data_IF_799407956305
#
_entry.id   IF_799407956305
#
_cell.length_a   1.000
_cell.length_b   1.000
_cell.length_c   1.000
_cell.angle_alpha   90.00
_cell.angle_beta   90.00
_cell.angle_gamma   90.00
#
_symmetry.space_group_name_H-M   'P 1'
#
loop_
_entity.id
_entity.type
_entity.pdbx_description
1 polymer ?
#
# COMPACT_ATOMS: atom_id res chain seq x y z
N UNK A 1 11.83 18.05 2.10
CA UNK A 1 10.37 17.72 1.66
C UNK A 1 10.62 16.18 1.24
N UNK A 2 10.39 15.64 1.81
CA UNK A 2 10.19 14.49 1.99
C UNK A 2 10.06 13.70 0.59
N UNK A 3 10.72 12.37 -0.06
CA UNK A 3 9.93 11.30 -0.72
C UNK A 3 9.00 10.67 -0.32
N UNK A 4 7.80 11.28 -1.16
CA UNK A 4 6.35 10.68 -1.32
C UNK A 4 6.99 9.48 -1.91
N UNK A 5 7.09 8.60 -1.65
CA UNK A 5 6.85 6.67 -1.65
C UNK A 5 4.91 6.96 -1.94
N UNK A 6 5.23 6.68 -2.94
CA UNK A 6 3.66 6.13 -2.95
C UNK A 6 2.93 4.90 -2.06
N UNK A 7 2.32 5.53 -1.23
CA UNK A 7 1.41 5.11 -0.27
C UNK A 7 1.09 3.45 -1.14
N UNK A 8 1.09 2.83 -1.31
CA UNK A 8 0.31 1.15 -1.78
C UNK A 8 1.53 0.67 -3.48
N UNK A 9 3.01 1.63 -3.21
CA UNK A 9 4.34 0.74 -4.47
C UNK A 9 4.75 -0.50 -4.24
N UNK A 10 5.02 -1.02 -4.33
CA UNK A 10 6.12 -2.44 -4.60
C UNK A 10 7.18 -1.98 -3.73
N UNK A 11 7.53 -1.03 -3.72
CA UNK A 11 8.59 -0.76 -3.37
C UNK A 11 8.60 -0.03 -1.96
N UNK A 12 7.49 0.28 -1.38
CA UNK A 12 6.74 0.76 -0.37
C UNK A 12 6.23 -0.41 0.44
N UNK A 13 6.23 -1.03 -0.04
CA UNK A 13 5.11 -2.44 0.80
C UNK A 13 7.13 -3.54 1.08
N UNK A 14 7.75 -3.58 0.37
CA UNK A 14 9.11 -3.94 0.63
C UNK A 14 9.50 -3.50 1.83
N UNK A 15 9.42 -1.89 1.56
CA UNK A 15 10.32 -1.39 2.68
C UNK A 15 9.58 -1.43 3.90
N UNK A 16 8.35 -1.22 4.28
CA UNK A 16 7.75 -1.48 5.42
C UNK A 16 7.53 -3.24 5.74
N UNK A 17 7.87 -4.33 5.10
CA UNK A 17 8.14 -5.64 5.64
C UNK A 17 9.69 -5.90 5.94
N UNK A 18 10.75 -5.14 5.38
CA UNK A 18 11.90 -5.13 5.67
C UNK A 18 12.36 -4.22 7.27
N UNK A 19 11.54 -3.40 7.59
CA UNK A 19 11.63 -2.07 8.75
C UNK A 19 11.28 -3.28 10.05
N UNK A 20 11.62 -3.09 11.06
CA UNK A 20 11.15 -3.46 12.13
C UNK A 20 9.58 -3.13 12.46
N UNK A 21 9.09 -4.07 13.07
CA UNK A 21 7.81 -3.87 13.02
C UNK A 21 6.70 -2.86 14.23
N UNK A 22 7.63 -2.63 15.14
CA UNK A 22 7.92 -1.10 16.22
C UNK A 22 7.85 -0.13 15.30
N UNK A 23 9.08 -0.16 14.83
CA UNK A 23 9.39 1.31 13.67
C UNK A 23 8.58 1.74 13.04
N UNK A 24 7.98 0.68 11.84
CA UNK A 24 6.71 0.47 11.27
C UNK A 24 5.60 1.25 11.53
N UNK A 25 5.43 0.65 13.31
CA UNK A 25 3.82 1.24 13.55
C UNK A 25 4.26 2.90 13.91
N UNK A 26 5.16 3.22 14.87
CA UNK A 26 5.72 4.57 15.00
C UNK A 26 5.64 5.43 14.01
N UNK A 27 6.38 5.24 13.17
CA UNK A 27 6.41 5.55 11.93
C UNK A 27 5.10 6.05 10.82
N UNK A 28 3.96 5.33 11.30
CA UNK A 28 2.86 5.44 10.94
C UNK A 28 1.76 6.32 11.59
N UNK A 29 1.97 6.04 13.02
CA UNK A 29 1.13 6.64 13.91
C UNK A 29 1.40 7.90 14.13
N UNK A 30 2.86 8.31 14.06
CA UNK A 30 3.38 9.42 13.86
C UNK A 30 3.07 10.52 12.54
N UNK A 31 2.67 10.00 11.43
CA UNK A 31 2.25 10.65 10.28
C UNK A 31 0.82 10.46 10.70
N UNK A 32 0.09 10.16 11.66
CA UNK A 32 -1.27 9.95 11.60
C UNK A 32 -1.58 11.20 12.76
N UNK A 33 -0.52 11.25 13.50
CA UNK A 33 -0.57 12.26 14.38
C UNK A 33 -0.42 13.63 13.80
N UNK A 34 0.41 13.96 13.00
CA UNK A 34 0.36 15.03 12.14
C UNK A 34 -0.65 16.02 11.47
N UNK A 35 -1.67 15.05 11.15
CA UNK A 35 -2.97 15.46 10.69
C UNK A 35 -4.08 15.52 11.47
N UNK A 36 -3.92 14.56 12.56
CA UNK A 36 -5.13 15.10 14.04
C UNK A 36 -4.47 14.25 14.91
N UNK A 37 -4.42 15.25 16.49
CA UNK A 37 -3.70 14.74 17.20
C UNK A 37 -4.94 13.96 18.65
N UNK A 38 -4.96 12.55 18.24
CA UNK A 38 -5.83 11.28 18.22
C UNK A 38 -5.97 11.09 19.89
N UNK A 39 -4.59 11.33 20.55
CA UNK A 39 -4.40 12.16 22.19
C UNK A 39 -5.74 12.86 22.82
N UNK A 40 -5.58 13.98 21.99
CA UNK A 40 -6.35 15.58 22.55
C UNK A 40 -7.94 14.99 21.93
N UNK A 41 -8.00 14.28 20.91
CA UNK A 41 -9.67 14.12 20.34
C UNK A 41 -10.07 12.95 20.90
N UNK A 42 -9.36 11.96 22.14
CA UNK A 42 -9.71 10.84 22.87
C UNK A 42 -9.97 9.82 21.92
N UNK A 43 -9.45 9.35 20.29
CA UNK A 43 -9.74 8.79 19.69
C UNK A 43 -8.41 7.67 19.41
N UNK A 44 -7.46 7.90 20.53
CA UNK A 44 -6.84 6.95 20.41
C UNK A 44 -6.72 5.21 21.37
N UNK A 45 -6.56 4.48 20.12
CA UNK A 45 -6.90 3.04 20.91
C UNK A 45 -5.71 2.10 20.96
N UNK A 46 -6.32 1.01 21.79
CA UNK A 46 -5.20 0.46 22.62
C UNK A 46 -4.65 -0.89 22.12
N UNK A 47 -4.16 -0.88 20.63
CA UNK A 47 -3.93 -1.26 20.02
C UNK A 47 -2.99 -0.30 18.65
N UNK A 48 -1.23 -1.15 18.19
CA UNK A 48 -0.65 -0.37 17.33
C UNK A 48 -1.21 -0.45 15.87
N UNK A 49 -1.05 0.47 14.93
CA UNK A 49 -1.66 1.53 13.66
C UNK A 49 -1.92 0.11 12.93
N UNK A 50 -0.78 -1.00 12.97
CA UNK A 50 -1.04 -1.98 11.32
C UNK A 50 -1.68 -3.30 12.41
N UNK A 51 -2.48 -2.58 13.53
CA UNK A 51 -3.78 -4.02 14.00
C UNK A 51 -4.85 -4.30 13.73
N UNK A 52 -4.94 -3.30 12.95
CA UNK A 52 -6.76 -3.01 12.69
C UNK A 52 -6.82 -2.47 11.25
N UNK A 53 -7.64 -1.62 10.74
CA UNK A 53 -8.16 -1.38 9.49
C UNK A 53 -7.61 0.51 10.24
N UNK A 54 -7.58 1.13 9.47
CA UNK A 54 -7.75 2.93 9.78
C UNK A 54 -9.41 3.34 9.55
N UNK A 55 -9.81 4.20 9.79
CA UNK A 55 -11.10 4.75 9.15
C UNK A 55 -10.95 6.17 8.50
N UNK A 56 -11.49 5.77 7.35
CA UNK A 56 -11.15 7.29 6.67
C UNK A 56 -12.24 8.32 6.68
N UNK A 57 -12.00 9.11 7.16
CA UNK A 57 -12.83 10.60 7.05
C UNK A 57 -12.22 11.56 6.55
N UNK A 58 -12.57 12.90 5.77
CA UNK A 58 -12.06 14.01 5.58
C UNK A 58 -12.23 14.97 6.49
N UNK A 59 -13.94 14.76 6.91
CA UNK A 59 -14.46 15.78 7.40
C UNK A 59 -14.32 15.52 9.47
N UNK A 60 -13.91 14.64 9.61
CA UNK A 60 -14.20 14.39 11.17
C UNK A 60 -13.76 15.15 11.77
N UNK A 61 -12.20 15.16 11.70
CA UNK A 61 -11.48 16.36 12.30
C UNK A 61 -11.76 17.99 12.01
N UNK A 62 -12.29 18.21 11.68
CA UNK A 62 -13.19 19.63 11.41
C UNK A 62 -14.26 19.55 12.29
N UNK A 63 -15.09 18.61 12.13
CA UNK A 63 -16.18 18.63 12.91
C UNK A 63 -16.43 18.45 14.79
N UNK A 64 -14.98 17.57 14.62
CA UNK A 64 -14.63 17.35 16.55
C UNK A 64 -14.42 18.88 16.62
N UNK A 65 -13.05 19.91 16.08
CA UNK A 65 -12.73 21.09 16.12
C UNK A 65 -13.91 22.14 16.66
N UNK A 66 -14.87 21.77 15.76
CA UNK A 66 -16.23 22.51 15.51
C UNK A 66 -17.30 22.04 16.53
N UNK A 67 -17.02 21.36 17.30
CA UNK A 67 -17.72 20.70 18.67
C UNK A 67 -19.62 19.91 17.81
N UNK A 68 -19.41 19.94 16.89
CA UNK A 68 -20.39 19.27 16.28
C UNK A 68 -20.41 17.77 16.25
N UNK A 69 -19.55 17.28 16.35
CA UNK A 69 -19.08 15.62 16.58
C UNK A 69 -18.59 15.84 18.54
N UNK A 70 -19.23 14.67 19.33
CA UNK A 70 -18.70 14.86 20.50
C UNK A 70 -18.09 12.93 20.35
N UNK A 71 -16.72 13.05 20.84
CA UNK A 71 -16.77 11.10 21.01
C UNK A 71 -16.91 10.83 22.47
N UNK A 72 -17.46 9.92 22.90
CA UNK A 72 -17.96 9.55 24.24
C UNK A 72 -17.24 8.18 24.42
N UNK A 73 -17.32 7.32 25.32
CA UNK A 73 -17.14 6.29 25.70
C UNK A 73 -18.04 5.30 25.43
N UNK A 74 -18.20 4.18 25.49
CA UNK A 74 -19.23 3.01 25.48
C UNK A 74 -20.67 3.08 26.12
N UNK A 75 -21.87 3.11 25.23
CA UNK A 75 -23.35 3.51 25.78
C UNK A 75 -23.46 2.07 26.51
N UNK A 76 -24.01 2.35 28.17
CA UNK A 76 -24.06 1.31 28.99
C UNK A 76 -25.56 1.48 29.43
N UNK A 77 -26.49 2.51 28.70
CA UNK A 77 -27.70 1.66 28.78
C UNK A 77 -28.81 3.12 27.88
N UNK A 78 -29.92 2.59 27.67
CA UNK A 78 -30.38 3.45 26.72
C UNK A 78 -31.59 4.04 27.79
N UNK A 79 -32.46 5.62 27.83
CA UNK A 79 -33.29 5.85 28.60
C UNK A 79 -34.51 5.92 27.72
N UNK A 80 -35.74 6.56 28.14
CA UNK A 80 -36.67 7.30 27.04
C UNK A 80 -35.90 8.23 26.20
N UNK A 81 -35.09 9.17 26.55
CA UNK A 81 -35.01 10.43 26.19
C UNK A 81 -33.18 11.28 26.37
N UNK A 82 -32.42 9.70 26.94
CA UNK A 82 -31.00 9.62 27.40
C UNK A 82 -30.14 8.92 26.48
N UNK A 83 -29.00 8.95 26.73
CA UNK A 83 -27.73 8.30 26.32
C UNK A 83 -27.50 7.91 27.42
N UNK A 84 -27.18 6.84 28.40
CA UNK A 84 -26.31 6.94 29.39
C UNK A 84 -25.10 6.30 29.23
N UNK A 85 -23.52 7.00 28.93
CA UNK A 85 -22.25 5.88 29.03
C UNK A 85 -21.97 5.76 30.12
N UNK A 86 -20.68 4.87 29.98
CA UNK A 86 -19.90 4.33 31.38
C UNK A 86 -19.19 5.46 31.83
N UNK A 87 -19.42 5.44 32.90
CA UNK A 87 -18.70 6.48 33.79
C UNK A 87 -19.76 7.45 34.50
N UNK A 88 -21.25 7.10 33.83
CA UNK A 88 -22.36 7.84 34.21
C UNK A 88 -22.81 9.25 34.24
N UNK A 89 -21.69 9.78 32.39
CA UNK A 89 -23.00 10.97 31.98
C UNK A 89 -23.58 10.63 31.12
N UNK A 90 -24.54 11.36 30.63
CA UNK A 90 -25.55 11.18 30.44
C UNK A 90 -25.79 12.73 28.98
N UNK A 91 -26.39 11.84 28.18
CA UNK A 91 -26.34 12.93 26.78
C UNK A 91 -27.95 12.69 26.04
N UNK A 92 -28.69 13.66 26.15
CA UNK A 92 -29.90 13.89 25.67
C UNK A 92 -29.87 13.05 24.29
N UNK A 93 -30.71 12.13 23.97
CA UNK A 93 -30.89 11.52 22.26
C UNK A 93 -32.17 11.44 22.01
N UNK A 94 -32.19 12.29 20.72
CA UNK A 94 -34.02 12.03 20.13
C UNK A 94 -33.90 10.65 19.06
N UNK A 95 -32.64 10.49 18.75
CA UNK A 95 -31.95 9.59 17.58
C UNK A 95 -30.85 8.50 17.84
N UNK A 96 -31.40 7.49 17.61
CA UNK A 96 -29.97 6.27 18.26
C UNK A 96 -29.87 5.53 17.18
N UNK A 97 -28.38 5.82 16.06
CA UNK A 97 -28.11 5.29 15.17
C UNK A 97 -26.74 4.27 15.30
N UNK A 98 -27.72 3.01 15.03
CA UNK A 98 -26.32 1.76 15.37
C UNK A 98 -25.86 1.73 14.30
N UNK A 99 -24.23 1.85 14.20
CA UNK A 99 -23.28 1.70 13.06
C UNK A 99 -22.24 0.35 13.59
N UNK A 100 -23.04 -0.53 13.94
CA UNK A 100 -22.27 -1.52 14.62
C UNK A 100 -21.57 -2.94 13.28
N UNK A 101 -21.62 -2.31 11.98
CA UNK A 101 -21.63 -3.43 11.03
C UNK A 101 -22.74 -4.63 10.75
N UNK A 102 -22.17 -5.44 9.69
CA UNK A 102 -23.25 -6.75 9.24
C UNK A 102 -22.65 -7.58 9.95
N UNK A 103 -23.53 -8.75 9.91
CA UNK A 103 -23.40 -10.43 9.70
C UNK A 103 -23.64 -10.50 8.43
N UNK A 104 -23.19 -12.11 8.23
CA UNK A 104 -23.31 -12.81 6.80
C UNK A 104 -23.77 -14.30 6.83
N UNK A 105 -24.48 -14.34 5.85
CA UNK A 105 -25.02 -15.81 5.81
C UNK A 105 -25.45 -16.56 4.23
N UNK A 106 -25.98 -17.33 3.86
CA UNK A 106 -26.24 -17.96 2.78
C UNK A 106 -27.11 -18.82 2.92
N UNK A 107 -28.82 -18.00 2.69
CA UNK A 107 -29.92 -18.96 3.36
C UNK A 107 -30.38 -19.96 1.69
N UNK A 108 -29.75 -20.16 0.77
CA UNK A 108 -29.71 -20.49 -0.49
C UNK A 108 -28.90 -22.06 -0.75
N UNK A 109 -28.00 -21.73 0.70
CA UNK A 109 -27.17 -23.05 0.16
C UNK A 109 -27.41 -23.68 1.37
N UNK A 110 -27.25 -25.15 1.08
CA UNK A 110 -27.02 -26.10 2.20
C UNK A 110 -26.35 -26.14 3.37
N UNK A 111 -27.39 -26.30 4.94
CA UNK A 111 -26.44 -26.22 5.88
C UNK A 111 -25.11 -26.85 6.03
N UNK A 112 -24.08 -26.32 6.00
CA UNK A 112 -23.12 -27.06 6.21
C UNK A 112 -21.98 -26.91 4.71
N UNK A 113 -22.53 -26.42 3.87
CA UNK A 113 -21.78 -26.07 2.72
C UNK A 113 -20.63 -25.08 2.66
N UNK A 114 -20.55 -24.35 3.19
CA UNK A 114 -19.60 -23.19 3.80
C UNK A 114 -20.29 -22.74 5.10
N UNK A 115 -19.50 -23.44 6.07
CA UNK A 115 -19.69 -23.14 7.47
C UNK A 115 -19.68 -21.71 8.04
N UNK A 116 -19.98 -21.55 8.93
CA UNK A 116 -19.82 -19.97 9.10
C UNK A 116 -19.80 -19.92 10.83
N UNK A 117 -18.78 -19.76 11.40
CA UNK A 117 -18.46 -20.08 12.87
C UNK A 117 -17.48 -18.22 13.29
N UNK A 118 -18.05 -18.01 14.14
CA UNK A 118 -17.87 -16.85 15.03
C UNK A 118 -17.16 -15.80 13.91
N UNK A 119 -18.15 -15.41 12.90
CA UNK A 119 -18.29 -14.32 11.76
C UNK A 119 -16.86 -15.16 10.98
N UNK A 120 -16.28 -15.96 10.80
CA UNK A 120 -15.42 -16.77 10.03
C UNK A 120 -15.76 -17.43 9.11
N UNK A 121 -15.37 -17.71 7.86
CA UNK A 121 -15.54 -18.44 6.97
C UNK A 121 -14.14 -19.39 6.58
N UNK A 122 -13.81 -20.50 6.60
CA UNK A 122 -12.67 -21.22 6.83
C UNK A 122 -12.61 -22.06 4.82
N UNK A 123 -12.20 -21.03 4.10
CA UNK A 123 -12.06 -20.88 2.75
C UNK A 123 -10.63 -21.34 2.14
N UNK A 124 -10.06 -22.22 1.46
CA UNK A 124 -8.37 -22.27 0.86
C UNK A 124 -8.68 -20.55 -0.17
N UNK A 125 -7.87 -20.06 0.35
CA UNK A 125 -7.29 -18.53 0.02
C UNK A 125 -8.49 -17.95 -0.11
N UNK A 126 -9.86 -17.87 0.77
CA UNK A 126 -11.14 -17.54 0.50
C UNK A 126 -11.80 -17.42 -0.55
N UNK A 127 -11.48 -18.28 -1.17
CA UNK A 127 -12.57 -18.66 -2.42
C UNK A 127 -13.24 -20.17 -2.07
N UNK A 128 -11.76 -21.00 -1.99
CA UNK A 128 -12.66 -22.52 -2.32
C UNK A 128 -13.00 -23.35 -0.69
N UNK A 129 -13.74 -23.98 -0.70
CA UNK A 129 -13.74 -25.09 0.42
C UNK A 129 -12.39 -26.04 0.29
N UNK A 130 -12.48 -26.35 2.15
CA UNK A 130 -10.96 -27.00 2.21
C UNK A 130 -11.50 -28.39 2.16
N UNK A 131 -12.49 -28.93 1.42
CA UNK A 131 -12.71 -30.58 1.68
C UNK A 131 -12.64 -30.60 -0.44
N UNK A 132 -12.33 -32.04 -0.92
CA UNK A 132 -11.61 -32.12 -2.40
C UNK A 132 -13.30 -31.35 -3.04
N UNK A 133 -13.59 -30.07 -3.19
CA UNK A 133 -14.54 -30.16 -4.20
C UNK A 133 -14.17 -28.83 -4.94
N UNK A 134 -14.09 -28.72 -6.45
CA UNK A 134 -13.76 -28.17 -7.18
C UNK A 134 -15.12 -27.43 -8.55
N UNK A 135 -15.94 -27.48 -8.04
CA UNK A 135 -17.45 -27.62 -8.53
C UNK A 135 -18.19 -25.90 -7.97
N UNK A 136 -17.38 -25.52 -6.91
CA UNK A 136 -17.88 -24.17 -5.80
C UNK A 136 -16.49 -23.70 -5.48
N UNK A 137 -17.33 -22.12 -5.49
CA UNK A 137 -16.08 -21.27 -5.38
C UNK A 137 -16.74 -19.66 -4.85
N UNK A 138 -16.50 -19.11 -3.37
CA UNK A 138 -17.32 -17.66 -3.18
C UNK A 138 -16.31 -16.84 -3.45
N UNK A 139 -16.65 -15.76 -4.12
CA UNK A 139 -15.77 -14.48 -4.76
C UNK A 139 -16.54 -13.09 -3.71
N UNK A 140 -15.48 -12.61 -3.01
CA UNK A 140 -15.64 -11.65 -2.60
C UNK A 140 -16.00 -11.35 -1.41
N UNK A 141 -15.75 -12.83 -0.44
CA UNK A 141 -15.92 -13.03 1.00
C UNK A 141 -14.49 -12.79 1.35
N UNK A 142 -14.21 -11.25 1.32
CA UNK A 142 -12.54 -10.78 2.15
C UNK A 142 -12.82 -9.63 2.32
N UNK A 143 -11.78 -9.03 3.50
CA UNK A 143 -11.82 -7.39 3.89
C UNK A 143 -10.62 -6.98 3.58
N UNK A 144 -10.42 -7.11 2.70
CA UNK A 144 -8.65 -6.15 2.04
C UNK A 144 -8.37 -5.13 3.05
N UNK A 145 -7.06 -4.95 2.71
CA UNK A 145 -6.79 -3.24 3.01
C UNK A 145 -6.48 -2.78 1.46
N UNK A 146 -7.42 -2.39 0.30
CA UNK A 146 -7.36 -1.88 -0.59
C UNK A 146 -9.04 -2.15 -1.14
N UNK A 147 -8.70 -2.24 -2.74
CA UNK A 147 -9.64 -2.42 -3.16
C UNK A 147 -10.35 -3.86 -3.36
N UNK A 148 -11.66 -3.50 -2.88
CA UNK A 148 -12.47 -5.09 -3.23
C UNK A 148 -12.52 -5.62 -4.94
N UNK A 149 -13.05 -5.16 -6.04
CA UNK A 149 -13.20 -4.98 -7.38
C UNK A 149 -12.26 -5.55 -7.61
N UNK A 150 -10.81 -5.09 -8.07
CA UNK A 150 -10.25 -6.02 -8.54
C UNK A 150 -9.50 -7.51 -8.23
N UNK A 151 -9.99 -7.98 -6.63
CA UNK A 151 -9.71 -9.01 -5.95
C UNK A 151 -10.75 -9.83 -6.00
N UNK A 152 -12.08 -9.15 -6.58
CA UNK A 152 -13.72 -10.46 -6.83
C UNK A 152 -13.32 -10.67 -8.26
N UNK A 153 -12.70 -9.46 -9.09
CA UNK A 153 -12.31 -10.01 -10.57
C UNK A 153 -11.30 -11.44 -10.19
N UNK A 154 -10.10 -10.81 -9.86
CA UNK A 154 -8.54 -12.06 -9.97
C UNK A 154 -9.86 -13.17 -8.88
N UNK A 155 -10.30 -13.43 -8.10
CA UNK A 155 -10.71 -14.75 -7.83
C UNK A 155 -11.87 -15.14 -8.62
N UNK A 156 -12.56 -14.18 -9.50
CA UNK A 156 -13.47 -15.09 -10.65
C UNK A 156 -12.65 -15.38 -11.61
N UNK A 157 -11.68 -14.83 -12.12
CA UNK A 157 -10.34 -15.19 -13.11
C UNK A 157 -10.07 -16.80 -12.51
N UNK A 158 -9.33 -17.09 -11.34
CA UNK A 158 -9.28 -18.01 -10.85
C UNK A 158 -10.13 -19.32 -10.68
N UNK A 159 -11.21 -18.86 -10.67
CA UNK A 159 -12.76 -19.48 -10.20
C UNK A 159 -13.12 -20.27 -11.32
N UNK A 160 -13.32 -19.51 -12.19
CA UNK A 160 -13.28 -19.98 -13.69
C UNK A 160 -11.83 -20.88 -14.86
N UNK A 161 -10.98 -20.29 -14.52
CA UNK A 161 -9.90 -21.57 -14.54
C UNK A 161 -10.46 -23.40 -14.28
N UNK A 162 -10.41 -22.97 -12.96
CA UNK A 162 -10.51 -24.10 -11.83
C UNK A 162 -11.64 -25.02 -12.92
N UNK A 163 -12.76 -24.43 -12.54
CA UNK A 163 -13.99 -25.44 -13.10
C UNK A 163 -14.03 -25.69 -14.30
N UNK A 164 -13.18 -24.97 -15.56
CA UNK A 164 -12.73 -25.32 -16.85
C UNK A 164 -11.41 -26.18 -17.08
N UNK A 165 -11.36 -26.75 -15.22
CA UNK A 165 -10.15 -27.70 -15.86
C UNK A 165 -9.10 -27.34 -16.00
N UNK A 166 -8.58 -26.04 -16.08
CA UNK A 166 -7.31 -25.06 -17.08
C UNK A 166 -6.46 -24.70 -16.03
N UNK A 167 -6.48 -25.35 -14.35
CA UNK A 167 -6.27 -24.98 -12.68
C UNK A 167 -6.59 -25.95 -12.30
N UNK A 168 -5.84 -26.37 -11.32
CA UNK A 168 -5.95 -27.65 -10.40
C UNK A 168 -5.81 -27.08 -9.06
N UNK A 169 -6.91 -27.14 -8.06
CA UNK A 169 -6.46 -27.45 -6.74
C UNK A 169 -5.38 -27.99 -5.85
N UNK A 170 -4.94 -27.38 -4.89
CA UNK A 170 -3.78 -28.74 -4.14
C UNK A 170 -4.93 -29.96 -3.20
N UNK A 171 -4.22 -30.74 -2.91
CA UNK A 171 -4.79 -31.39 -2.05
C UNK A 171 -5.89 -30.86 -0.85
N UNK A 172 -6.76 -31.60 -0.13
CA UNK A 172 -7.79 -30.93 0.97
C UNK A 172 -6.64 -30.47 2.16
N UNK A 173 -5.72 -31.70 2.31
CA UNK A 173 -4.18 -31.70 3.51
C UNK A 173 -3.87 -30.25 2.88
N UNK A 174 -3.07 -30.10 2.10
CA UNK A 174 -2.41 -28.54 1.25
C UNK A 174 -3.24 -27.62 1.52
N UNK A 175 -4.70 -27.78 1.39
CA UNK A 175 -5.90 -26.71 1.69
C UNK A 175 -6.05 -26.21 2.81
N UNK A 176 -6.18 -27.05 3.79
CA UNK A 176 -6.21 -26.73 5.57
C UNK A 176 -5.41 -26.45 6.12
N UNK A 177 -3.28 -26.78 5.35
CA UNK A 177 -2.48 -26.25 5.93
C UNK A 177 -2.51 -24.83 5.41
N UNK A 178 -2.31 -24.22 4.57
CA UNK A 178 -2.65 -23.37 3.78
C UNK A 178 -3.57 -22.22 4.59
N UNK A 179 -4.47 -22.65 5.12
CA UNK A 179 -5.45 -22.12 6.13
C UNK A 179 -4.81 -21.55 7.36
N UNK A 180 -4.59 -22.99 7.63
CA UNK A 180 -3.66 -22.63 9.29
C UNK A 180 -2.90 -21.80 9.37
N UNK A 181 -1.52 -21.36 8.38
CA UNK A 181 -0.37 -20.96 8.48
C UNK A 181 -1.25 -19.54 8.38
N UNK A 182 -2.17 -19.27 7.48
CA UNK A 182 -3.07 -17.77 7.14
C UNK A 182 -3.28 -17.35 8.49
N UNK A 183 -4.19 -18.02 9.41
CA UNK A 183 -4.58 -17.89 10.84
C UNK A 183 -3.74 -17.74 11.66
N UNK A 184 -2.43 -18.19 11.52
CA UNK A 184 -1.24 -18.01 12.26
C UNK A 184 -0.50 -16.63 11.80
N UNK A 185 -0.67 -16.27 10.75
CA UNK A 185 -0.18 -15.15 10.31
C UNK A 185 -0.70 -13.77 10.72
N UNK A 186 -2.22 -14.27 10.27
CA UNK A 186 -3.53 -12.98 10.91
C UNK A 186 -2.89 -12.92 12.48
N UNK A 187 -3.47 -14.22 12.92
CA UNK A 187 -3.41 -13.72 14.82
C UNK A 187 -2.36 -12.89 15.34
N UNK A 188 -0.84 -13.40 14.60
CA UNK A 188 0.39 -12.64 15.25
C UNK A 188 0.15 -10.82 15.03
N UNK A 189 -0.61 -10.61 13.45
CA UNK A 189 -0.54 -9.39 13.53
C UNK A 189 -1.50 -8.24 13.18
N UNK A 190 -2.49 -9.03 13.75
CA UNK A 190 -4.12 -8.44 14.00
C UNK A 190 -4.63 -8.44 15.46
N UNK A 191 -5.44 -7.47 15.94
CA UNK A 191 -5.98 -7.77 17.03
C UNK A 191 -7.27 -8.44 16.80
N UNK A 192 -7.93 -9.26 18.06
CA UNK A 192 -8.64 -10.36 18.50
C UNK A 192 -10.08 -9.31 18.13
N UNK A 193 -11.06 -9.69 16.93
CA UNK A 193 -12.21 -8.76 17.10
C UNK A 193 -13.15 -9.65 15.65
N UNK A 194 -14.64 -9.73 16.44
CA UNK A 194 -15.42 -9.96 15.32
C UNK A 194 -15.55 -9.56 14.17
N UNK A 195 -14.75 -7.95 13.91
CA UNK A 195 -15.89 -7.61 12.76
C UNK A 195 -14.47 -7.73 12.06
N UNK A 196 -13.20 -8.11 11.93
CA UNK A 196 -12.49 -8.04 10.89
C UNK A 196 -11.53 -9.67 11.07
N UNK A 197 -12.06 -10.63 10.73
CA UNK A 197 -12.29 -11.90 10.57
C UNK A 197 -11.25 -12.42 9.43
N UNK A 198 -11.57 -11.66 8.55
CA UNK A 198 -11.22 -12.41 6.95
C UNK A 198 -10.21 -11.48 6.50
N UNK A 199 -9.09 -10.67 6.89
CA UNK A 199 -8.12 -9.55 6.59
C UNK A 199 -7.11 -10.01 5.27
N UNK A 200 -6.92 -9.28 4.76
CA UNK A 200 -6.12 -9.38 3.88
C UNK A 200 -5.32 -8.14 3.41
N UNK A 201 -4.14 -8.28 2.98
CA UNK A 201 -3.14 -7.18 2.45
C UNK A 201 -3.50 -7.11 0.90
N UNK A 202 -3.38 -6.38 0.09
CA UNK A 202 -4.33 -6.08 -1.29
C UNK A 202 -3.39 -7.18 -2.30
N UNK A 203 -1.76 -6.18 -1.77
CA UNK A 203 -0.76 -6.68 -3.39
C UNK A 203 -0.68 -8.22 -2.82
N UNK A 204 0.18 -8.60 -1.62
CA UNK A 204 0.07 -10.03 -1.74
C UNK A 204 -0.98 -10.68 -1.67
N UNK A 205 -2.10 -11.11 -1.56
CA UNK A 205 -2.94 -11.62 -2.22
C UNK A 205 -3.41 -11.37 -3.62
N UNK A 206 -2.89 -10.26 -4.30
CA UNK A 206 -3.36 -10.08 -5.70
C UNK A 206 -2.12 -11.40 -6.34
N UNK A 207 -0.95 -10.88 -5.68
CA UNK A 207 0.43 -11.55 -6.25
C UNK A 207 0.01 -12.79 -6.20
N UNK A 208 -0.49 -13.82 -4.86
CA UNK A 208 -0.53 -15.08 -4.74
C UNK A 208 -1.54 -15.69 -5.42
N UNK A 209 -2.69 -15.05 -5.73
CA UNK A 209 -3.51 -15.50 -6.77
C UNK A 209 -3.46 -15.21 -8.16
N UNK A 210 -2.31 -14.51 -8.63
CA UNK A 210 -1.98 -14.32 -9.97
C UNK A 210 -0.90 -14.76 -10.47
N UNK A 211 -0.43 -15.32 -9.54
CA UNK A 211 0.77 -16.74 -9.88
C UNK A 211 0.15 -17.92 -9.74
N UNK A 212 -1.16 -18.51 -9.00
CA UNK A 212 -2.20 -19.32 -9.61
C UNK A 212 -2.00 -19.23 -11.38
N UNK A 213 -2.68 -18.46 -11.45
CA UNK A 213 -3.31 -18.28 -12.69
C UNK A 213 -2.52 -18.08 -13.94
N UNK A 214 -0.96 -17.51 -13.36
CA UNK A 214 -0.02 -17.48 -14.72
C UNK A 214 0.25 -16.18 -15.03
N UNK A 215 -0.76 -15.04 -14.30
CA UNK A 215 -0.56 -13.33 -14.64
C UNK A 215 0.13 -12.73 -13.89
N UNK A 216 0.83 -13.32 -13.35
CA UNK A 216 1.41 -12.01 -12.16
C UNK A 216 2.89 -11.16 -13.00
N UNK A 217 2.81 -10.25 -12.62
CA UNK A 217 3.78 -9.14 -13.66
C UNK A 217 5.00 -9.13 -13.23
N UNK A 218 6.19 -9.36 -13.69
CA UNK A 218 7.56 -9.53 -13.19
C UNK A 218 7.85 -8.58 -14.06
N UNK A 219 8.39 -6.84 -13.17
CA UNK A 219 9.26 -6.68 -13.69
C UNK A 219 10.52 -6.50 -14.19
N UNK A 220 11.20 -7.80 -14.28
CA UNK A 220 12.78 -8.13 -14.37
C UNK A 220 12.47 -8.45 -15.84
N UNK A 221 11.53 -8.65 -16.45
CA UNK A 221 11.04 -8.76 -18.06
C UNK A 221 11.77 -7.60 -18.18
N UNK A 222 11.40 -6.52 -18.09
CA UNK A 222 11.29 -5.32 -18.25
C UNK A 222 12.47 -4.24 -18.40
N UNK A 223 13.31 -5.22 -17.50
CA UNK A 223 14.79 -4.19 -16.64
C UNK A 223 16.15 -3.72 -18.02
N UNK A 224 16.10 -4.53 -18.88
CA UNK A 224 16.82 -4.62 -20.27
C UNK A 224 15.88 -3.71 -21.21
N UNK A 225 14.72 -4.16 -21.90
CA UNK A 225 13.79 -3.70 -22.51
C UNK A 225 13.57 -2.26 -22.50
N UNK A 226 12.82 -2.09 -21.48
CA UNK A 226 12.38 -0.56 -20.79
C UNK A 226 12.66 -0.44 -19.00
N UNK A 227 13.47 -0.13 -19.07
CA UNK A 227 13.75 0.11 -17.22
C UNK A 227 13.16 1.01 -16.93
N UNK A 228 12.51 2.39 -17.60
CA UNK A 228 11.10 2.96 -17.22
C UNK A 228 9.81 2.92 -16.72
N UNK A 229 9.42 1.37 -17.94
CA UNK A 229 8.31 0.80 -17.48
C UNK A 229 8.75 -0.15 -16.25
N UNK A 230 9.75 -0.87 -16.13
CA UNK A 230 10.06 -1.69 -15.18
C UNK A 230 10.16 -1.00 -13.78
N UNK A 231 10.60 0.41 -13.73
CA UNK A 231 10.64 1.58 -12.74
C UNK A 231 9.00 1.56 -12.48
N UNK A 232 8.52 2.16 -13.09
CA UNK A 232 6.83 2.14 -12.93
C UNK A 232 6.33 1.14 -12.20
N UNK A 233 6.44 -0.01 -12.88
CA UNK A 233 5.66 -1.34 -12.23
C UNK A 233 6.42 -1.60 -10.62
N UNK A 234 7.69 -1.21 -10.29
CA UNK A 234 7.91 -1.09 -9.01
C UNK A 234 7.86 -0.33 -8.07
N UNK A 235 7.92 1.31 -8.29
CA UNK A 235 7.78 2.11 -7.53
C UNK A 235 6.92 3.12 -7.70
N UNK A 236 5.90 2.73 -8.93
CA UNK A 236 4.69 3.15 -9.00
C UNK A 236 3.35 2.98 -8.24
N UNK A 237 2.21 3.29 -8.67
CA UNK A 237 0.68 2.33 -7.96
C UNK A 237 0.47 1.05 -8.59
N UNK A 238 0.15 0.03 -7.20
CA UNK A 238 0.15 -1.25 -8.18
C UNK A 238 -1.29 -1.09 -8.12
N UNK A 239 -1.60 -0.22 -9.48
CA UNK A 239 -2.54 -0.28 -10.42
C UNK A 239 -3.43 -2.33 -10.67
N UNK A 240 -4.56 -2.34 -10.15
CA UNK A 240 -5.19 -3.53 -10.97
C UNK A 240 -4.19 -4.19 -12.81
N UNK A 241 -4.63 -3.15 -13.58
CA UNK A 241 -4.20 -3.04 -14.60
C UNK A 241 -2.78 -4.00 -15.04
N UNK A 242 -1.93 -4.34 -14.31
CA UNK A 242 -0.81 -4.94 -13.88
C UNK A 242 -0.64 -6.15 -14.36
N UNK A 243 -1.92 -6.86 -13.44
CA UNK A 243 -2.47 -8.60 -13.65
C UNK A 243 -3.07 -8.49 -15.07
N UNK A 244 -3.24 -7.32 -15.87
CA UNK A 244 -3.41 -7.78 -17.38
C UNK A 244 -2.24 -7.54 -17.96
N UNK A 245 -1.26 -7.50 -17.69
CA UNK A 245 -0.44 -6.84 -18.58
C UNK A 245 0.23 -8.64 -19.48
N UNK A 246 0.14 -9.43 -18.79
CA UNK A 246 0.63 -11.18 -19.30
C UNK A 246 -0.22 -12.41 -18.56
N UNK A 247 -0.21 -13.35 -19.45
CA UNK A 247 -0.95 -14.59 -18.88
C UNK A 247 -2.48 -14.81 -19.21
N UNK A 248 -3.04 -15.53 -19.24
CA UNK A 248 -4.52 -15.41 -20.07
C UNK A 248 -5.20 -14.57 -19.63
N UNK A 249 -5.86 -14.45 -20.73
CA UNK A 249 -6.68 -13.06 -20.97
C UNK A 249 -6.01 -11.25 -21.05
N UNK A 250 -4.88 -11.17 -20.76
CA UNK A 250 -4.05 -10.29 -21.37
C UNK A 250 -4.57 -8.89 -22.11
N UNK A 251 -4.89 -8.25 -22.02
CA UNK A 251 -5.28 -6.68 -22.46
C UNK A 251 -3.88 -6.05 -22.98
N UNK A 252 -4.22 -5.72 -24.44
CA UNK A 252 -3.41 -4.58 -25.16
C UNK A 252 -3.02 -3.10 -24.41
N UNK A 253 -4.23 -2.93 -23.91
CA UNK A 253 -4.16 -1.33 -23.66
C UNK A 253 -3.92 -1.27 -21.95
N UNK A 254 -3.40 -2.31 -21.22
CA UNK A 254 -2.46 -2.68 -19.78
C UNK A 254 -1.48 -1.16 -19.77
N UNK A 255 -0.53 -2.34 -20.41
CA UNK A 255 0.75 -0.75 -20.23
C UNK A 255 0.65 0.68 -20.64
N UNK A 256 -0.31 1.29 -22.09
CA UNK A 256 -0.64 2.37 -22.06
C UNK A 256 -1.26 2.97 -21.01
N UNK A 257 -2.68 2.16 -20.24
CA UNK A 257 -3.43 2.49 -19.26
C UNK A 257 -2.51 2.82 -17.79
N UNK A 258 -1.06 1.61 -17.60
CA UNK A 258 -0.80 1.92 -16.57
C UNK A 258 0.46 3.44 -16.47
N UNK A 259 0.88 3.50 -17.64
CA UNK A 259 1.79 4.83 -17.87
C UNK A 259 0.99 5.98 -17.74
N UNK A 260 -0.78 6.38 -18.14
CA UNK A 260 -1.15 7.54 -18.07
C UNK A 260 -2.24 7.39 -16.46
N UNK A 261 -2.00 6.52 -15.94
CA UNK A 261 -2.64 6.70 -14.66
C UNK A 261 -2.69 7.96 -13.98
N UNK A 262 -1.02 8.28 -13.54
CA UNK A 262 -1.27 9.68 -13.06
C UNK A 262 -1.78 10.68 -13.88
N UNK A 263 -1.96 10.88 -15.07
CA UNK A 263 -2.31 11.80 -16.08
C UNK A 263 -4.11 11.62 -15.84
N UNK A 264 -4.57 10.35 -15.89
CA UNK A 264 -6.33 10.21 -15.62
C UNK A 264 -6.24 10.47 -14.04
N UNK A 265 -5.86 10.27 -13.26
CA UNK A 265 -6.41 10.89 -11.83
C UNK A 265 -6.63 12.81 -12.08
N UNK A 266 -5.45 13.20 -12.20
CA UNK A 266 -4.89 14.78 -12.70
C UNK A 266 -6.60 15.26 -13.37
N UNK A 267 -7.04 14.57 -14.39
CA UNK A 267 -7.34 15.38 -15.47
C UNK A 267 -8.68 15.92 -14.55
N UNK A 268 -9.88 14.92 -14.13
CA UNK A 268 -10.79 15.32 -13.53
C UNK A 268 -10.64 16.75 -12.34
N UNK A 269 -9.22 16.58 -11.40
CA UNK A 269 -9.26 17.81 -10.43
C UNK A 269 -8.83 18.99 -11.06
N UNK A 270 -8.06 19.49 -12.59
CA UNK A 270 -7.33 20.21 -12.33
C UNK A 270 -8.71 20.86 -13.73
N UNK A 271 -9.83 21.68 -13.14
CA UNK A 271 -10.54 22.48 -13.86
C UNK A 271 -9.95 23.93 -14.26
N UNK A 272 -8.71 24.42 -13.31
CA UNK A 272 -8.13 25.70 -14.45
C UNK A 272 -7.15 25.37 -14.38
N UNK A 273 -6.29 25.82 -15.96
CA UNK A 273 -5.32 25.70 -16.33
C UNK A 273 -4.25 26.94 -15.61
N UNK A 274 -3.05 26.49 -15.01
CA UNK A 274 -2.29 27.42 -13.97
C UNK A 274 -0.68 26.85 -14.67
N UNK A 275 -0.09 28.08 -14.11
CA UNK A 275 1.54 27.72 -14.56
C UNK A 275 2.04 26.65 -13.00
N UNK A 276 2.16 25.60 -13.65
CA UNK A 276 2.81 24.31 -12.84
C UNK A 276 4.44 24.06 -13.15
N UNK A 277 5.11 24.02 -12.48
CA UNK A 277 6.15 23.31 -12.19
C UNK A 277 6.38 22.02 -13.05
N UNK A 278 7.35 21.98 -13.90
CA UNK A 278 7.44 20.82 -14.57
C UNK A 278 7.23 19.51 -14.39
N UNK A 279 7.61 18.99 -13.43
CA UNK A 279 7.68 17.66 -12.61
C UNK A 279 5.87 17.63 -11.84
N UNK A 280 5.59 18.69 -11.82
CA UNK A 280 4.12 18.33 -10.75
C UNK A 280 2.58 18.28 -12.14
N UNK A 281 3.63 19.34 -13.52
CA UNK A 281 2.74 18.68 -14.76
C UNK A 281 2.30 17.43 -15.34
N UNK A 282 3.57 16.97 -15.10
CA UNK A 282 3.62 15.59 -15.87
C UNK A 282 3.48 14.46 -14.82
N UNK A 283 3.45 14.74 -13.56
CA UNK A 283 3.41 13.24 -12.63
C UNK A 283 3.88 11.68 -12.94
N UNK A 284 4.66 11.99 -13.93
CA UNK A 284 5.34 10.63 -14.14
C UNK A 284 6.73 10.27 -13.05
N UNK A 285 6.44 8.87 -12.83
CA UNK A 285 7.96 8.80 -11.69
C UNK A 285 8.91 8.57 -12.39
N UNK A 286 8.98 8.74 -13.73
CA UNK A 286 10.05 8.26 -14.46
C UNK A 286 10.67 9.47 -14.34
N UNK A 287 10.07 10.93 -13.90
CA UNK A 287 11.06 12.41 -14.03
C UNK A 287 12.38 11.97 -12.79
N UNK A 288 11.99 11.40 -11.83
CA UNK A 288 12.85 11.22 -10.26
C UNK A 288 13.20 10.35 -10.85
N UNK A 289 12.98 8.94 -11.38
CA UNK A 289 14.26 7.65 -11.46
C UNK A 289 15.26 8.77 -12.31
N UNK A 290 15.18 9.30 -13.57
CA UNK A 290 16.19 10.17 -13.48
C UNK A 290 17.24 11.38 -12.90
N UNK A 291 16.21 12.22 -12.16
CA UNK A 291 17.09 13.15 -11.04
C UNK A 291 17.48 11.86 -10.32
N UNK A 292 17.25 10.74 -9.50
CA UNK A 292 18.03 9.68 -9.04
C UNK A 292 19.07 9.33 -9.47
N UNK A 293 18.58 9.08 -10.87
CA UNK A 293 20.05 8.44 -11.41
C UNK A 293 20.87 9.38 -11.86
N UNK A 294 20.98 10.43 -12.49
CA UNK A 294 21.51 11.85 -12.73
C UNK A 294 22.50 12.15 -11.28
N UNK A 295 21.69 12.48 -10.26
CA UNK A 295 22.48 12.59 -8.88
C UNK A 295 23.49 11.72 -8.75
N UNK A 296 23.22 10.16 -8.81
CA UNK A 296 24.02 8.83 -8.72
C UNK A 296 25.39 8.65 -9.65
N UNK A 297 24.44 9.17 -11.29
CA UNK A 297 25.91 9.18 -11.93
C UNK A 297 26.74 10.41 -12.01
N UNK A 298 26.39 11.70 -11.42
CA UNK A 298 26.77 12.38 -10.97
C UNK A 298 28.51 12.11 -9.68
N UNK A 299 27.85 11.54 -8.44
CA UNK A 299 28.02 11.03 -7.85
C UNK A 299 29.18 9.76 -8.13
N UNK A 300 29.07 9.01 -8.63
CA UNK A 300 29.89 8.12 -9.23
C UNK A 300 31.12 8.53 -10.38
N UNK A 301 31.02 9.73 -11.03
CA UNK A 301 31.76 10.31 -11.89
C UNK A 301 32.94 11.17 -11.38
N UNK A 302 32.29 11.60 -9.98
CA UNK A 302 32.77 12.81 -9.33
C UNK A 302 33.92 11.64 -8.17
N UNK A 303 33.22 10.42 -8.14
CA UNK A 303 34.37 9.33 -7.64
C UNK A 303 35.48 8.58 -8.36
N UNK A 304 35.07 8.42 -9.73
CA UNK A 304 35.99 7.98 -10.32
C UNK A 304 36.77 8.85 -11.13
N UNK A 305 36.67 10.38 -11.20
CA UNK A 305 37.82 11.19 -11.90
C UNK A 305 38.74 11.26 -10.20
N UNK A 306 38.23 11.58 -9.17
CA UNK A 306 38.93 11.58 -8.13
C UNK A 306 40.34 10.29 -8.13
N UNK A 307 39.53 9.43 -7.81
CA UNK A 307 40.24 7.83 -8.07
C UNK A 307 41.25 7.74 -9.07
N UNK A 308 41.04 8.26 -10.41
CA UNK A 308 42.13 8.64 -11.41
C UNK A 308 43.26 9.33 -11.12
N UNK A 309 42.73 10.51 -10.33
CA UNK A 309 43.54 11.60 -10.25
C UNK A 309 44.83 11.26 -8.96
N UNK A 310 43.74 10.30 -8.02
CA UNK A 310 45.01 9.28 -7.04
C UNK A 310 45.10 8.91 -7.66
N UNK A 311 45.11 7.99 -9.43
CA UNK A 311 46.50 7.09 -9.58
C UNK A 311 47.26 7.56 -10.68
N UNK A 312 47.06 9.12 -10.47
CA UNK A 312 47.95 9.50 -11.32
C UNK A 312 49.36 9.95 -10.56
N UNK A 313 49.00 10.39 -9.29
CA UNK A 313 49.65 10.26 -7.83
C UNK A 313 50.28 9.48 -7.53
N UNK A 314 51.16 8.66 -8.33
CA UNK A 314 51.91 7.18 -8.22
C UNK A 314 52.95 7.61 -7.23
N UNK A 315 53.53 8.40 -6.09
CA UNK A 315 54.55 8.70 -5.27
C UNK A 315 53.99 9.06 -4.42
N UNK A 316 54.96 9.17 -3.26
CA UNK A 316 54.80 9.17 -1.87
C UNK A 316 54.12 10.66 -1.42
N UNK A 317 52.54 10.84 -1.63
CA UNK A 317 52.38 12.02 -1.79
C UNK A 317 52.75 12.87 -0.52
N UNK A 318 52.88 13.92 -0.23
CA UNK A 318 52.90 14.43 1.19
C UNK A 318 52.02 14.55 1.64
N UNK A 319 51.50 14.80 3.07
CA UNK A 319 50.03 15.00 4.02
C UNK A 319 49.36 16.39 2.81
N UNK A 320 50.17 17.61 2.88
CA UNK A 320 49.72 18.74 1.93
C UNK A 320 49.16 18.05 0.61
N UNK A 321 49.52 17.44 -0.16
CA UNK A 321 49.45 17.15 -1.51
C UNK A 321 47.82 16.83 -1.13
N UNK A 322 47.76 15.51 -0.85
CA UNK A 322 46.53 14.81 0.08
C UNK A 322 45.32 15.40 0.49
N UNK A 323 45.48 16.39 1.18
CA UNK A 323 44.61 17.52 1.20
C UNK A 323 44.15 18.50 0.61
N UNK A 324 44.84 18.86 0.14
CA UNK A 324 44.63 19.58 -1.36
C UNK A 324 43.54 18.70 -2.35
N UNK A 325 43.99 17.51 -2.60
CA UNK A 325 43.03 16.92 -3.30
C UNK A 325 41.74 16.56 -3.12
N UNK A 326 41.67 16.07 -1.56
CA UNK A 326 40.75 16.00 -1.25
C UNK A 326 39.87 17.43 -1.06
N UNK A 327 40.13 18.49 -0.47
CA UNK A 327 39.32 19.17 -0.96
C UNK A 327 38.75 19.45 -2.35
N UNK A 328 39.53 19.57 -2.77
CA UNK A 328 39.09 20.03 -4.58
C UNK A 328 38.11 19.20 -4.85
N UNK A 329 38.10 17.53 -4.36
CA UNK A 329 36.91 16.33 -4.60
C UNK A 329 36.27 17.22 -3.81
N UNK A 330 36.12 17.15 -2.50
CA UNK A 330 34.89 18.36 -1.92
C UNK A 330 34.03 19.49 -2.31
N UNK A 331 34.84 20.19 -2.96
CA UNK A 331 34.59 21.14 -3.85
C UNK A 331 33.64 20.82 -4.99
N UNK A 332 35.00 20.45 -6.11
CA UNK A 332 34.08 19.49 -7.33
C UNK A 332 32.44 19.02 -6.86
N UNK A 333 32.77 18.12 -5.92
CA UNK A 333 31.44 17.15 -5.63
C UNK A 333 30.20 18.19 -5.25
N UNK A 334 30.56 19.22 -4.05
CA UNK A 334 29.42 20.44 -3.86
C UNK A 334 29.18 20.92 -4.73
N UNK A 335 29.86 21.58 -5.96
CA UNK A 335 29.23 21.99 -6.67
C UNK A 335 28.68 21.25 -7.96
N UNK A 336 29.25 20.36 -8.34
CA UNK A 336 28.24 19.54 -9.26
C UNK A 336 26.64 19.21 -8.42
N UNK A 337 26.52 18.59 -7.01
CA UNK A 337 25.31 18.56 -6.20
C UNK A 337 24.52 19.90 -6.50
N UNK A 338 25.32 21.33 -6.13
CA UNK A 338 24.79 22.67 -6.57
C UNK A 338 24.13 22.82 -8.20
N UNK A 339 25.22 22.53 -8.73
CA UNK A 339 24.53 22.63 -10.12
C UNK A 339 23.25 22.02 -10.21
N UNK A 340 23.34 20.63 -10.33
CA UNK A 340 22.03 19.42 -10.31
C UNK A 340 21.12 20.20 -9.20
N UNK A 341 21.01 20.84 -8.39
CA UNK A 341 19.93 21.36 -7.73
C UNK A 341 19.76 22.94 -8.13
N UNK A 342 20.66 23.60 -8.56
CA UNK A 342 19.95 24.56 -9.50
C UNK A 342 19.07 24.48 -10.90
N UNK A 343 20.04 23.34 -12.00
CA UNK A 343 19.07 22.77 -13.17
C UNK A 343 17.49 22.13 -12.53
N UNK A 344 17.27 21.68 -11.57
CA UNK A 344 16.36 21.53 -10.94
C UNK A 344 15.86 22.01 -9.70
N UNK A 345 16.03 23.46 -9.98
CA UNK A 345 15.74 24.48 -8.98
C UNK A 345 14.19 24.35 -8.24
N UNK A 346 13.93 23.19 -7.48
CA UNK A 346 12.63 22.95 -6.63
C UNK A 346 11.88 24.56 -5.72
N UNK A 347 12.77 25.61 -5.71
CA UNK A 347 12.75 26.83 -5.14
C UNK A 347 12.63 28.08 -5.93
N UNK A 348 11.62 28.03 -7.52
CA UNK A 348 11.57 29.11 -7.77
C UNK A 348 9.75 29.13 -8.04
N UNK A 349 9.08 30.03 -6.81
CA UNK A 349 8.23 30.69 -6.81
C UNK A 349 8.92 31.65 -5.55
N UNK A 350 9.11 32.51 -5.76
CA UNK A 350 8.59 33.88 -5.26
C UNK A 350 7.65 34.06 -6.72
#
# INVERSE_FOLDING_TARGET
RSLKIKDHSRVYEWLMNSIPWTVANDFMEHRLQQRMDHDLYGLRPNHRFFQQHPTVNDALANLLCAGLVTVTEDVECLTADSVIVKGGRSFPCDVFISCTGYTFGYPYLEPGTVPITDHRVDLYKYVFPLEEREDMGVIGLIQPIGSIAPIAEMQARWCARVFAGRAQLPSASDRKADLEMKQREMKRRYFESNKHTMQVDYMKYMDELSKLIGCHPEPSQYLLSDPTFAWQLIAGPNAPYAYRLQGPHAWEGARKTIEEVGVRVKRPLKNRECRMRRHKRRGRLNEWFRYLSMKWIAGWTTLLITVFLFALCSTPLSIMTYLSLVTVFLLMFVFLLLWFDLQYDMTTCL
#
